data_IF_832175684043
#
_entry.id   IF_832175684043
#
_cell.length_a   1.000
_cell.length_b   1.000
_cell.length_c   1.000
_cell.angle_alpha   90.00
_cell.angle_beta   90.00
_cell.angle_gamma   90.00
#
_symmetry.space_group_name_H-M   'P 1'
#
loop_
_entity.id
_entity.type
_entity.pdbx_description
1 polymer ?
#
# COMPACT_ATOMS: atom_id res chain seq x y z
N UNK A 1 -8.52 -6.27 7.04
CA UNK A 1 -8.64 -5.51 5.62
C UNK A 1 -7.73 -6.60 4.56
N UNK A 2 -8.33 -5.96 3.51
CA UNK A 2 -7.42 -7.42 2.33
C UNK A 2 -6.39 -6.58 1.51
N UNK A 3 -5.72 -6.60 1.66
CA UNK A 3 -4.68 -6.24 0.40
C UNK A 3 -3.94 -6.69 -0.49
N UNK A 4 -3.57 -6.11 -2.18
CA UNK A 4 -2.73 -6.78 -2.81
C UNK A 4 -1.26 -6.04 -3.16
N UNK A 5 -0.80 -6.91 -2.81
CA UNK A 5 1.25 -6.83 -3.06
C UNK A 5 1.39 -6.98 -4.46
N UNK A 6 2.10 -6.07 -5.18
CA UNK A 6 2.14 -6.69 -6.95
C UNK A 6 3.50 -6.15 -7.07
N UNK A 7 4.22 -6.82 -8.10
CA UNK A 7 5.36 -6.87 -8.05
C UNK A 7 4.92 -6.46 -10.10
N UNK A 8 5.24 -5.68 -10.75
CA UNK A 8 4.85 -5.39 -12.00
C UNK A 8 6.19 -5.18 -12.90
N UNK A 9 6.73 -6.05 -13.76
CA UNK A 9 7.87 -5.42 -14.60
C UNK A 9 7.50 -4.28 -15.92
N UNK A 10 8.33 -3.49 -15.79
CA UNK A 10 8.02 -2.19 -16.84
C UNK A 10 8.81 -2.51 -18.27
N UNK A 11 8.07 -2.67 -18.96
CA UNK A 11 8.60 -3.00 -20.76
C UNK A 11 10.08 -2.73 -20.76
N UNK A 12 11.17 -3.05 -21.26
CA UNK A 12 12.34 -2.71 -21.72
C UNK A 12 13.42 -3.83 -21.54
N UNK A 13 14.56 -3.84 -21.93
CA UNK A 13 15.70 -4.35 -21.42
C UNK A 13 16.34 -4.43 -20.32
N UNK A 14 16.15 -3.18 -19.34
CA UNK A 14 16.40 -3.48 -17.86
C UNK A 14 15.82 -4.22 -17.07
N UNK A 15 15.44 -4.83 -16.12
CA UNK A 15 14.80 -5.56 -15.26
C UNK A 15 14.14 -4.24 -14.13
N UNK A 16 13.32 -3.24 -14.82
CA UNK A 16 12.71 -2.28 -13.98
C UNK A 16 10.98 -2.73 -13.39
N UNK A 17 11.13 -2.61 -12.53
CA UNK A 17 9.88 -3.12 -11.82
C UNK A 17 9.08 -1.76 -11.06
N UNK A 18 7.95 -2.08 -10.88
CA UNK A 18 6.85 -1.03 -10.46
C UNK A 18 6.61 -1.93 -9.19
N UNK A 19 6.28 -1.70 -7.47
CA UNK A 19 5.93 -2.24 -6.54
C UNK A 19 5.10 -1.55 -6.23
N UNK A 20 3.28 -2.41 -5.93
CA UNK A 20 2.55 -1.34 -4.73
C UNK A 20 1.86 -2.43 -3.97
N UNK A 21 1.95 -1.79 -3.26
CA UNK A 21 0.73 -2.36 -1.71
C UNK A 21 -1.15 -1.68 -2.02
N UNK A 22 -1.85 -2.32 -2.12
CA UNK A 22 -2.62 -1.45 -2.59
C UNK A 22 -4.30 -2.16 -1.47
N UNK A 23 -5.03 -1.59 -1.08
CA UNK A 23 -6.22 -2.34 -0.20
C UNK A 23 -7.83 -2.55 -0.98
N UNK A 24 -8.20 -3.93 -1.28
CA UNK A 24 -9.00 -4.08 -2.00
C UNK A 24 -10.02 -3.23 -1.36
N UNK A 25 -10.99 -2.63 -2.77
CA UNK A 25 -12.12 -1.80 -2.06
C UNK A 25 -13.26 -2.33 -1.50
N UNK A 26 -13.33 -3.62 -1.91
CA UNK A 26 -14.48 -4.29 -1.16
C UNK A 26 -14.08 -5.09 0.56
N UNK A 27 -13.24 -4.64 0.85
CA UNK A 27 -12.83 -4.66 2.70
C UNK A 27 -12.58 -2.94 2.96
N UNK A 28 -13.45 -2.31 2.52
CA UNK A 28 -12.89 -0.90 3.18
C UNK A 28 -14.91 -0.52 3.32
N UNK A 29 -14.49 -0.26 4.41
CA UNK A 29 -16.14 0.55 4.76
C UNK A 29 -17.07 1.36 4.06
N UNK A 30 -18.08 1.00 3.79
CA UNK A 30 -19.08 1.98 2.80
C UNK A 30 -18.83 3.54 3.16
N UNK A 31 -18.68 4.18 4.46
CA UNK A 31 -18.35 5.14 4.31
C UNK A 31 -17.81 6.35 3.87
N UNK A 32 -16.54 5.15 4.32
CA UNK A 32 -14.94 5.42 3.75
C UNK A 32 -14.95 5.12 2.22
N UNK A 33 -15.49 4.28 1.21
CA UNK A 33 -15.80 4.37 -0.10
C UNK A 33 -15.87 4.95 -0.44
N UNK A 34 -17.12 6.00 0.14
CA UNK A 34 -18.03 7.24 -0.39
C UNK A 34 -17.02 8.21 -0.76
N UNK A 35 -15.92 8.33 -0.04
CA UNK A 35 -15.06 9.59 0.61
C UNK A 35 -13.55 9.60 -0.65
N UNK A 36 -13.08 8.30 -1.02
CA UNK A 36 -11.86 7.99 -1.70
C UNK A 36 -12.02 7.61 -2.96
N UNK A 37 -11.32 7.85 -3.77
CA UNK A 37 -11.26 7.34 -5.21
C UNK A 37 -10.96 6.17 -5.08
N UNK A 38 -11.29 4.90 -5.83
CA UNK A 38 -11.01 3.84 -6.46
C UNK A 38 -10.06 3.89 -7.51
N UNK A 39 -9.51 3.26 -7.58
CA UNK A 39 -8.29 2.82 -8.67
C UNK A 39 -8.13 1.13 -8.99
N UNK A 40 -8.03 1.39 -10.22
CA UNK A 40 -7.96 -0.59 -10.76
C UNK A 40 -6.59 -1.07 -10.34
N UNK A 41 -6.17 -2.24 -10.14
CA UNK A 41 -4.93 -2.65 -9.47
C UNK A 41 -4.19 -3.35 -11.05
N UNK A 42 -2.83 -3.61 -10.97
CA UNK A 42 -2.10 -3.54 -11.57
C UNK A 42 -2.98 -4.80 -12.38
N UNK A 43 -1.89 -4.96 -13.95
CA UNK A 43 -2.93 -6.52 -14.43
C UNK A 43 -2.64 -7.67 -13.82
N UNK A 44 -1.57 -7.85 -13.12
CA UNK A 44 -1.18 -8.83 -13.02
C UNK A 44 -2.06 -9.53 -11.22
N UNK A 45 -2.21 -8.41 -11.20
CA UNK A 45 -3.37 -8.43 -9.95
C UNK A 45 -5.06 -8.36 -10.46
N UNK A 46 -5.17 -8.91 -11.76
CA UNK A 46 -6.82 -9.24 -12.21
C UNK A 46 -7.45 -7.82 -12.69
N UNK A 47 -7.04 -7.14 -12.66
CA UNK A 47 -7.54 -5.38 -12.16
C UNK A 47 -8.92 -5.18 -11.51
N UNK A 48 -8.85 -5.70 -10.05
CA UNK A 48 -9.46 -5.41 -9.20
C UNK A 48 -9.38 -4.18 -8.95
N UNK A 49 -10.58 -3.49 -8.28
CA UNK A 49 -11.12 -2.14 -7.14
C UNK A 49 -10.06 -1.99 -6.51
N UNK A 50 -9.41 -0.98 -6.28
CA UNK A 50 -8.56 -1.08 -4.61
C UNK A 50 -8.56 0.41 -4.46
N UNK A 51 -7.99 1.15 -3.49
CA UNK A 51 -8.00 2.16 -2.82
C UNK A 51 -6.21 2.16 -2.29
N UNK A 52 -5.93 3.41 -2.75
CA UNK A 52 -4.81 3.77 -1.72
C UNK A 52 -4.86 3.91 -0.58
N UNK A 53 -3.13 3.24 0.22
CA UNK A 53 -3.02 3.10 1.49
C UNK A 53 -3.74 4.58 1.97
N UNK A 54 -3.18 5.89 1.55
CA UNK A 54 -3.01 6.94 2.15
C UNK A 54 -4.81 7.03 2.22
N UNK A 55 -5.43 7.10 1.09
CA UNK A 55 -6.67 7.44 1.66
C UNK A 55 -7.90 7.04 2.61
N UNK A 56 -7.16 5.41 2.93
CA UNK A 56 -7.47 4.25 3.97
C UNK A 56 -7.42 5.01 5.28
N UNK A 57 -5.78 5.25 5.40
CA UNK A 57 -5.56 5.77 6.74
C UNK A 57 -5.86 7.31 6.81
N UNK A 58 -6.15 8.06 6.22
CA UNK A 58 -6.39 9.77 6.54
C UNK A 58 -7.55 9.58 7.43
N UNK A 59 -7.55 10.57 8.23
CA UNK A 59 -7.74 10.54 9.40
C UNK A 59 -9.75 11.44 8.87
N UNK A 60 -11.15 11.22 9.73
CA UNK A 60 -12.26 11.62 8.97
C UNK A 60 -12.16 13.29 8.82
N UNK A 61 -11.43 13.81 9.66
CA UNK A 61 -11.19 15.61 9.59
C UNK A 61 -10.50 15.78 8.13
N UNK A 62 -9.82 14.53 7.56
CA UNK A 62 -9.12 14.91 6.38
C UNK A 62 -9.81 15.42 5.06
N UNK A 63 -11.12 14.96 5.47
CA UNK A 63 -12.20 14.94 4.08
C UNK A 63 -13.26 16.12 4.36
N UNK A 64 -13.21 16.44 5.72
CA UNK A 64 -14.12 17.80 5.57
C UNK A 64 -12.78 18.84 5.63
N UNK A 65 -11.51 18.84 5.49
CA UNK A 65 -10.70 20.03 5.54
C UNK A 65 -10.90 20.43 3.91
N UNK A 66 -10.97 22.31 4.16
CA UNK A 66 -10.46 23.11 2.50
C UNK A 66 -9.29 22.60 2.26
N UNK A 67 -9.51 22.77 0.37
CA UNK A 67 -8.07 22.03 -0.05
C UNK A 67 -6.83 22.88 0.88
N UNK A 68 -6.88 24.75 1.07
CA UNK A 68 -5.73 25.24 1.58
C UNK A 68 -5.33 24.15 2.87
N UNK A 69 -5.76 24.07 3.97
CA UNK A 69 -5.72 23.98 4.53
C UNK A 69 -5.30 22.26 5.10
N UNK A 70 -5.55 21.64 3.79
CA UNK A 70 -4.79 19.76 3.66
C UNK A 70 -3.64 19.57 3.02
N UNK A 71 -2.96 20.59 2.94
CA UNK A 71 -1.99 20.73 2.52
C UNK A 71 -0.59 19.82 3.40
N UNK A 72 -0.74 20.43 4.36
CA UNK A 72 -0.03 19.60 5.75
C UNK A 72 0.18 18.29 5.81
N UNK A 73 -1.63 17.87 6.87
CA UNK A 73 -2.05 16.48 6.18
C UNK A 73 -1.83 16.13 5.51
N UNK A 74 -1.87 16.50 4.04
CA UNK A 74 -1.69 15.36 2.51
C UNK A 74 -0.10 15.14 2.99
N UNK A 75 0.57 15.77 3.23
CA UNK A 75 2.06 15.45 2.99
C UNK A 75 2.19 14.07 3.81
N UNK A 76 2.24 14.38 5.15
CA UNK A 76 2.52 13.52 6.53
C UNK A 76 1.58 12.32 6.61
N UNK A 77 0.26 12.56 6.05
CA UNK A 77 -0.54 10.85 5.45
C UNK A 77 -0.08 10.57 4.20
N UNK A 78 0.38 10.88 3.08
CA UNK A 78 1.47 10.80 2.35
C UNK A 78 2.58 10.25 2.49
N UNK A 79 3.19 10.38 3.45
CA UNK A 79 4.87 9.51 3.79
C UNK A 79 4.26 8.33 4.67
N UNK A 80 3.89 8.73 5.75
CA UNK A 80 2.94 7.63 6.70
C UNK A 80 2.63 6.53 5.55
N UNK A 81 1.78 6.84 4.68
CA UNK A 81 1.27 5.81 3.41
C UNK A 81 2.39 5.15 2.61
N UNK A 82 3.32 5.64 2.60
CA UNK A 82 4.31 5.27 1.88
C UNK A 82 5.49 4.50 2.46
N UNK A 83 5.48 5.07 3.39
CA UNK A 83 6.30 3.99 4.96
C UNK A 83 5.37 2.70 4.86
N UNK A 84 4.10 2.90 5.15
CA UNK A 84 3.43 1.42 4.88
C UNK A 84 3.20 0.60 3.82
N UNK A 85 3.10 1.29 2.64
CA UNK A 85 3.59 0.12 1.41
C UNK A 85 4.75 -0.18 0.88
N UNK A 86 5.96 0.14 1.74
CA UNK A 86 7.40 0.37 1.89
C UNK A 86 7.19 -1.47 2.66
N UNK A 87 7.01 -1.48 3.67
CA UNK A 87 6.96 -2.49 5.40
C UNK A 87 6.30 -3.40 4.07
N UNK A 88 4.62 -3.54 3.81
CA UNK A 88 4.50 -4.54 3.34
C UNK A 88 4.87 -4.99 2.10
N UNK A 89 5.42 -4.06 1.02
CA UNK A 89 5.71 -4.79 -0.07
C UNK A 89 7.67 -5.28 0.37
N UNK A 90 8.38 -4.98 1.53
CA UNK A 90 9.54 -5.86 1.53
C UNK A 90 9.08 -6.96 2.62
N UNK A 91 8.44 -7.04 3.16
CA UNK A 91 7.85 -8.25 3.27
C UNK A 91 7.33 -9.61 3.02
N UNK A 92 6.92 -8.77 1.59
CA UNK A 92 6.05 -10.07 0.81
C UNK A 92 7.29 -10.04 -0.75
N UNK A 93 7.72 -9.11 -1.01
CA UNK A 93 9.06 -8.82 -2.05
C UNK A 93 10.29 -8.80 -1.35
N UNK A 94 11.37 -9.63 -0.44
CA UNK A 94 12.18 -9.23 0.09
C UNK A 94 13.71 -8.92 -0.96
N UNK A 95 13.43 -8.82 -2.09
CA UNK A 95 14.35 -8.54 -2.75
C UNK A 95 14.24 -6.69 -3.13
N UNK A 96 13.09 -6.06 -2.78
CA UNK A 96 12.63 -4.29 -2.55
C UNK A 96 13.60 -4.15 -1.86
N UNK A 97 14.82 -3.37 -1.27
CA UNK A 97 15.72 -3.28 -0.35
C UNK A 97 15.74 -2.19 -0.50
N UNK A 98 15.13 -1.06 -1.28
CA UNK A 98 15.19 0.61 -0.48
C UNK A 98 14.43 0.95 0.78
N UNK A 99 14.68 1.88 0.93
CA UNK A 99 14.51 2.14 2.45
C UNK A 99 12.79 2.97 1.97
N UNK A 100 12.49 3.38 1.08
CA UNK A 100 11.42 3.94 0.89
C UNK A 100 11.11 3.40 -0.82
N UNK A 101 9.41 3.01 -1.17
CA UNK A 101 9.02 2.46 -2.23
C UNK A 101 9.46 3.75 -3.17
N UNK A 102 10.25 3.33 -4.31
CA UNK A 102 10.81 4.16 -5.43
C UNK A 102 9.45 3.84 -6.46
N UNK A 103 9.60 5.09 -7.71
CA UNK A 103 8.41 4.74 -8.61
C UNK A 103 8.50 3.47 -9.64
N UNK A 104 9.96 3.69 -9.74
CA UNK A 104 10.97 2.57 -10.84
C UNK A 104 11.92 2.05 -9.60
N UNK A 105 12.13 0.63 -9.38
CA UNK A 105 12.95 -0.40 -8.89
C UNK A 105 13.64 -1.22 -9.81
N UNK A 106 15.01 -1.25 -9.65
CA UNK A 106 15.79 -2.31 -10.48
C UNK A 106 16.43 -3.26 -9.77
N UNK A 107 16.45 -4.82 -10.28
CA UNK A 107 16.71 -5.77 -9.90
C UNK A 107 17.93 -5.95 -10.89
N UNK A 108 18.47 -7.47 -10.17
CA UNK A 108 19.74 -7.81 -11.03
C UNK A 108 19.69 -8.66 -11.45
N UNK A 109 18.07 -9.13 -11.56
CA UNK A 109 17.38 -10.07 -12.02
C UNK A 109 16.11 -10.37 -12.52
N UNK A 110 15.44 -11.25 -13.32
CA UNK A 110 14.40 -11.29 -13.73
C UNK A 110 13.56 -11.73 -13.25
N UNK A 111 12.53 -11.23 -11.60
CA UNK A 111 11.65 -12.63 -11.34
C UNK A 111 10.45 -12.55 -11.94
N UNK A 112 10.20 -11.95 -12.83
CA UNK A 112 8.78 -11.87 -13.49
C UNK A 112 8.01 -10.52 -12.96
N UNK A 113 6.38 -10.92 -13.12
CA UNK A 113 5.47 -10.08 -12.65
C UNK A 113 5.02 -11.04 -11.61
N UNK A 114 4.26 -10.88 -10.40
CA UNK A 114 3.69 -11.73 -8.95
C UNK A 114 2.54 -10.67 -8.38
N UNK A 115 1.64 -11.04 -7.71
CA UNK A 115 1.15 -10.72 -6.88
C UNK A 115 0.39 -11.40 -5.85
N UNK A 116 0.19 -11.06 -4.71
CA UNK A 116 -0.25 -11.76 -3.40
C UNK A 116 -1.44 -10.74 -2.85
N UNK A 117 -1.90 -11.75 -2.36
CA UNK A 117 -3.08 -11.05 -1.68
C UNK A 117 -2.66 -11.36 0.13
N UNK A 118 -3.25 -10.63 0.52
CA UNK A 118 -3.02 -10.76 2.19
C UNK A 118 -3.77 -9.71 2.73
N UNK A 119 -4.00 -10.60 4.17
CA UNK A 119 -4.97 -9.78 5.02
C UNK A 119 -4.27 -8.82 6.48
N UNK A 120 -4.50 -7.67 6.70
CA UNK A 120 -3.96 -7.03 7.63
C UNK A 120 -4.86 -6.72 8.40
N UNK A 121 -4.57 -5.95 9.70
CA UNK A 121 -5.41 -4.94 10.36
C UNK A 121 -6.26 -4.04 9.78
N UNK A 122 -7.28 -3.75 10.29
CA UNK A 122 -7.98 -2.45 10.41
C UNK A 122 -7.01 -1.02 10.23
N UNK A 123 -6.98 -0.37 9.18
CA UNK A 123 -6.37 1.05 8.95
C UNK A 123 -6.90 1.93 8.69
N UNK A 124 -8.38 2.05 8.62
CA UNK A 124 -9.32 2.86 8.05
C UNK A 124 -9.34 3.97 9.37
N UNK A 125 -8.59 5.28 9.16
CA UNK A 125 -8.61 6.59 9.80
C UNK A 125 -7.49 6.67 10.79
N UNK A 126 -6.48 5.12 10.29
CA UNK A 126 -5.17 4.93 11.58
C UNK A 126 -4.56 6.03 11.28
N UNK A 127 -4.50 7.16 10.84
CA UNK A 127 -3.51 8.05 10.74
C UNK A 127 -2.36 8.92 12.52
N UNK A 128 -3.78 8.93 13.40
CA UNK A 128 -3.45 9.96 14.28
C UNK A 128 -3.08 8.57 15.13
N UNK A 129 -3.24 6.92 15.39
CA UNK A 129 -2.53 6.05 15.69
C UNK A 129 -1.12 5.82 15.67
N UNK A 130 -1.21 5.54 14.44
CA UNK A 130 0.42 4.91 13.80
C UNK A 130 1.43 6.47 13.47
N UNK A 131 1.09 7.69 13.27
CA UNK A 131 2.04 8.13 13.06
C UNK A 131 2.97 8.66 14.35
N UNK A 132 2.32 8.66 15.76
CA UNK A 132 3.53 8.87 16.55
C UNK A 132 4.57 7.90 16.93
N UNK A 133 4.14 7.00 16.53
CA UNK A 133 5.10 5.44 15.95
C UNK A 133 5.40 5.15 15.21
N UNK A 134 5.32 6.13 14.02
CA UNK A 134 6.16 5.44 12.56
C UNK A 134 7.65 5.24 12.54
N UNK A 135 8.62 5.30 13.44
CA UNK A 135 9.86 4.59 13.37
C UNK A 135 9.52 3.24 14.34
N UNK A 136 8.52 2.48 14.72
CA UNK A 136 8.77 1.30 15.39
C UNK A 136 7.67 0.30 14.42
N UNK A 137 6.76 1.02 13.24
CA UNK A 137 6.20 0.22 12.81
C UNK A 137 6.81 -0.79 12.05
N UNK A 138 6.61 -2.16 11.80
CA UNK A 138 6.74 -3.39 11.09
C UNK A 138 5.53 -3.97 10.44
N UNK A 139 5.80 -4.65 9.26
CA UNK A 139 4.86 -5.57 8.50
C UNK A 139 3.63 -6.53 10.05
N UNK A 140 4.69 -7.05 10.65
CA UNK A 140 3.92 -7.40 12.00
C UNK A 140 2.84 -6.53 12.74
N UNK A 141 3.46 -5.68 12.94
CA UNK A 141 2.55 -4.79 14.10
C UNK A 141 1.25 -3.66 13.34
N UNK A 142 1.42 -4.52 11.67
CA UNK A 142 -0.49 -3.53 10.87
C UNK A 142 -1.16 -5.23 10.48
N UNK A 143 -0.52 -6.32 11.48
CA UNK A 143 -1.40 -7.37 11.04
C UNK A 143 -1.05 -8.27 10.08
N UNK A 144 -0.07 -8.60 9.38
CA UNK A 144 0.41 -9.56 8.49
C UNK A 144 1.14 -10.73 9.19
N UNK A 145 0.54 -12.18 9.16
CA UNK A 145 0.71 -13.29 9.51
C UNK A 145 1.75 -13.32 9.47
N UNK A 146 2.69 -14.07 10.50
CA UNK A 146 4.55 -14.15 10.15
C UNK A 146 4.43 -15.49 9.43
N UNK A 147 3.43 -16.25 9.20
CA UNK A 147 3.38 -17.23 8.36
C UNK A 147 2.41 -17.29 7.01
N UNK A 148 3.36 -16.61 5.96
CA UNK A 148 3.09 -16.58 4.77
C UNK A 148 1.83 -17.77 4.01
N UNK A 149 0.64 -17.83 4.38
CA UNK A 149 -0.22 -18.71 3.86
C UNK A 149 -0.50 -18.00 2.10
N UNK A 150 0.64 -18.03 1.71
CA UNK A 150 0.75 -17.43 0.17
C UNK A 150 -0.56 -18.04 -0.72
N UNK A 151 -1.65 -17.65 -1.14
CA UNK A 151 -2.51 -17.64 -1.89
C UNK A 151 -1.77 -17.57 -3.18
N UNK A 152 -1.21 -18.31 -3.94
CA UNK A 152 -0.46 -18.58 -5.13
C UNK A 152 -2.04 -18.24 -6.05
N UNK A 153 -2.11 -16.84 -6.93
CA UNK A 153 -2.89 -17.10 -7.68
C UNK A 153 -2.64 -17.99 -9.25
#
# INVERSE_FOLDING_TARGET
MDIIVTRSRIAGTLPFYEYRALVLADSVDQARRSQVATIVSPRVAGRTACVRIAQVIAPARYFDLPHCSRVDIAARVGLLAKLIETLLVQDVFPEMTADLLPVVFQLDHDPGDACTWASIDDLTAAFDRLEPAWAQLTASSLGLPQDHHLRAA
#
